data_IF_533753943283
#
_entry.id   IF_533753943283
#
_cell.length_a   1.000
_cell.length_b   1.000
_cell.length_c   1.000
_cell.angle_alpha   90.00
_cell.angle_beta   90.00
_cell.angle_gamma   90.00
#
_symmetry.space_group_name_H-M   'P 1'
#
loop_
_entity.id
_entity.type
_entity.pdbx_description
1 polymer ?
#
# COMPACT_ATOMS: atom_id res chain seq x y z
N UNK A 1 25.57 -35.22 -24.03
CA UNK A 1 24.86 -33.62 -24.52
C UNK A 1 25.28 -33.30 -23.21
N UNK A 2 26.40 -32.51 -23.17
CA UNK A 2 26.59 -30.99 -22.05
C UNK A 2 27.44 -30.26 -22.46
N UNK A 3 28.40 -30.53 -23.10
CA UNK A 3 29.39 -29.59 -23.62
C UNK A 3 29.86 -28.18 -23.95
N UNK A 4 28.12 -28.76 -25.06
CA UNK A 4 28.00 -27.44 -26.15
C UNK A 4 26.92 -26.02 -25.39
N UNK A 5 26.36 -27.12 -24.14
CA UNK A 5 25.54 -25.84 -23.32
C UNK A 5 26.54 -25.21 -22.24
N UNK A 6 27.53 -25.81 -21.94
CA UNK A 6 28.37 -24.94 -20.83
C UNK A 6 29.37 -24.06 -22.18
N UNK A 7 29.74 -24.32 -23.24
CA UNK A 7 30.64 -23.10 -24.14
C UNK A 7 29.24 -22.45 -24.78
N UNK A 8 27.81 -22.56 -24.41
CA UNK A 8 27.05 -21.19 -24.72
C UNK A 8 27.02 -20.35 -23.89
N UNK A 9 26.73 -20.92 -22.58
CA UNK A 9 26.83 -20.24 -21.49
C UNK A 9 27.36 -19.27 -20.89
N UNK A 10 28.88 -19.93 -21.47
CA UNK A 10 30.20 -18.74 -21.62
C UNK A 10 30.37 -18.11 -22.16
N UNK A 11 29.80 -18.48 -23.53
CA UNK A 11 30.03 -16.99 -24.74
C UNK A 11 29.10 -16.17 -24.37
N UNK A 12 27.84 -16.31 -23.85
CA UNK A 12 26.45 -15.87 -23.18
C UNK A 12 27.53 -14.48 -21.98
N UNK A 13 27.94 -15.25 -21.31
CA UNK A 13 28.35 -14.60 -20.01
C UNK A 13 29.59 -13.76 -20.82
N UNK A 14 30.76 -14.01 -21.51
CA UNK A 14 31.32 -13.24 -21.97
C UNK A 14 31.05 -12.20 -22.96
N UNK A 15 30.05 -12.46 -23.72
CA UNK A 15 29.82 -11.32 -24.69
C UNK A 15 28.61 -10.17 -24.04
N UNK A 16 28.10 -10.55 -22.57
CA UNK A 16 27.99 -9.61 -21.44
C UNK A 16 28.46 -8.87 -20.58
N UNK A 17 29.70 -10.22 -20.08
CA UNK A 17 31.13 -8.92 -19.61
C UNK A 17 31.68 -7.82 -20.68
N UNK A 18 31.72 -8.41 -22.13
CA UNK A 18 31.96 -7.29 -23.00
C UNK A 18 31.32 -6.43 -23.76
N UNK A 19 30.22 -6.60 -23.00
CA UNK A 19 29.16 -5.95 -23.17
C UNK A 19 29.30 -4.24 -23.02
N UNK A 20 29.43 -3.06 -24.19
CA UNK A 20 29.41 -1.54 -23.45
C UNK A 20 28.36 -1.21 -22.27
N UNK A 21 27.47 -1.75 -22.19
CA UNK A 21 26.35 -2.01 -21.43
C UNK A 21 26.70 -2.13 -19.75
N UNK A 22 28.06 -2.72 -19.71
CA UNK A 22 28.36 -3.15 -18.35
C UNK A 22 29.79 -2.28 -17.97
N UNK A 23 30.22 -1.77 -19.15
CA UNK A 23 31.14 -0.85 -19.18
C UNK A 23 30.77 0.72 -18.68
N UNK A 24 29.85 0.91 -19.34
CA UNK A 24 29.01 1.91 -18.98
C UNK A 24 27.69 1.11 -18.62
N UNK A 25 27.65 0.94 -17.29
CA UNK A 25 26.19 0.67 -16.79
C UNK A 25 25.23 2.31 -16.84
N UNK A 26 24.24 2.30 -17.69
CA UNK A 26 23.69 3.31 -18.03
C UNK A 26 23.81 4.09 -17.89
N UNK A 27 24.75 5.40 -18.29
CA UNK A 27 25.39 6.88 -17.12
C UNK A 27 23.72 7.29 -16.48
N UNK A 28 24.17 7.06 -15.19
CA UNK A 28 22.80 7.08 -13.90
C UNK A 28 21.44 7.99 -14.68
N UNK A 29 21.54 8.55 -15.45
CA UNK A 29 20.53 9.30 -16.35
C UNK A 29 19.43 8.50 -16.92
N UNK A 30 19.98 7.77 -17.62
CA UNK A 30 19.20 6.80 -18.24
C UNK A 30 18.22 5.64 -17.74
N UNK A 31 18.93 5.13 -16.30
CA UNK A 31 18.30 4.24 -15.53
C UNK A 31 16.84 4.73 -14.45
N UNK A 32 16.88 6.19 -14.10
CA UNK A 32 15.97 7.30 -13.81
C UNK A 32 15.23 7.98 -14.75
N UNK A 33 14.44 7.43 -16.09
CA UNK A 33 14.47 8.18 -17.05
C UNK A 33 12.76 7.14 -17.47
N UNK A 34 12.75 6.05 -17.06
CA UNK A 34 11.19 5.29 -16.93
C UNK A 34 11.17 4.43 -15.60
N UNK A 35 9.68 4.34 -15.37
CA UNK A 35 9.18 3.75 -14.07
C UNK A 35 8.46 2.24 -14.56
N UNK A 36 9.17 1.30 -14.34
CA UNK A 36 8.85 -0.01 -14.99
C UNK A 36 8.00 -0.66 -13.38
N UNK A 37 6.88 -0.96 -13.65
CA UNK A 37 5.94 -2.17 -12.37
C UNK A 37 5.50 -3.16 -13.42
N UNK A 38 5.20 -4.43 -13.09
CA UNK A 38 4.34 -5.43 -13.44
C UNK A 38 3.30 -5.43 -11.98
N UNK A 39 2.02 -5.55 -13.42
CA UNK A 39 0.35 -6.16 -12.59
C UNK A 39 0.79 -7.23 -12.29
N UNK A 40 0.68 -7.77 -11.11
CA UNK A 40 0.07 -8.74 -10.37
C UNK A 40 0.95 -10.00 -11.59
N UNK A 41 2.15 -10.28 -12.18
CA UNK A 41 2.76 -11.18 -13.30
C UNK A 41 1.87 -11.37 -14.40
N UNK A 42 0.73 -10.33 -14.62
CA UNK A 42 -0.16 -10.27 -15.84
C UNK A 42 0.45 -9.16 -16.74
N UNK A 43 0.71 -8.57 -16.30
CA UNK A 43 1.46 -7.46 -17.54
C UNK A 43 2.25 -6.38 -17.08
N UNK A 44 3.10 -5.93 -17.54
CA UNK A 44 4.52 -4.78 -17.49
C UNK A 44 3.75 -3.27 -17.92
N UNK A 45 3.60 -2.74 -16.94
CA UNK A 45 3.56 -1.32 -17.33
C UNK A 45 4.92 -0.21 -17.43
N UNK A 46 4.84 0.26 -17.93
CA UNK A 46 6.04 1.37 -18.56
C UNK A 46 6.00 2.59 -19.11
N UNK A 47 6.15 4.03 -18.39
CA UNK A 47 6.46 5.34 -18.86
C UNK A 47 7.21 5.96 -17.99
N UNK A 48 7.51 7.00 -18.53
CA UNK A 48 8.67 8.03 -18.64
C UNK A 48 8.12 8.74 -16.79
N UNK A 49 9.25 9.09 -15.97
CA UNK A 49 9.18 9.32 -14.68
C UNK A 49 7.92 11.20 -14.99
N UNK A 50 8.83 11.65 -16.00
CA UNK A 50 7.60 12.79 -16.11
C UNK A 50 6.48 12.60 -16.06
N UNK A 51 6.11 11.61 -16.63
CA UNK A 51 4.08 11.64 -16.97
C UNK A 51 4.07 10.62 -15.54
N UNK A 52 5.27 10.09 -14.88
CA UNK A 52 4.44 9.43 -13.54
C UNK A 52 4.08 10.56 -12.46
N UNK A 53 5.13 11.86 -12.29
CA UNK A 53 4.81 12.95 -11.95
C UNK A 53 3.90 13.49 -12.06
N UNK A 54 3.85 13.95 -13.23
CA UNK A 54 2.56 14.65 -13.65
C UNK A 54 1.14 14.00 -13.16
N UNK A 55 1.03 12.61 -13.06
CA UNK A 55 -0.22 11.85 -12.83
C UNK A 55 -0.47 11.68 -11.48
N UNK A 56 0.78 11.57 -10.69
CA UNK A 56 0.64 11.64 -8.98
C UNK A 56 -0.07 12.84 -8.50
N UNK A 57 0.83 13.88 -9.30
CA UNK A 57 0.49 15.32 -8.33
C UNK A 57 -0.97 15.92 -8.85
N UNK A 58 -1.21 15.29 -10.22
CA UNK A 58 -2.92 15.35 -10.82
C UNK A 58 -3.89 14.79 -10.08
N UNK A 59 -3.40 13.25 -9.29
CA UNK A 59 -4.01 12.67 -8.38
C UNK A 59 -4.37 13.51 -7.21
N UNK A 60 -3.33 14.06 -6.28
CA UNK A 60 -3.20 14.59 -5.17
C UNK A 60 -3.66 15.59 -5.43
N UNK A 61 -3.76 16.68 -6.45
CA UNK A 61 -4.38 17.90 -6.75
C UNK A 61 -6.20 17.43 -6.72
N UNK A 62 -6.51 16.21 -7.46
CA UNK A 62 -8.21 16.22 -7.70
C UNK A 62 -8.56 15.91 -6.31
N UNK A 63 -7.59 14.90 -5.08
CA UNK A 63 -7.66 14.70 -3.86
C UNK A 63 -8.64 16.16 -3.04
N UNK A 64 -7.47 16.99 -3.27
CA UNK A 64 -7.52 18.10 -2.50
C UNK A 64 -8.67 19.24 -2.81
N UNK A 65 -9.08 19.00 -4.27
CA UNK A 65 -9.87 19.65 -4.73
C UNK A 65 -11.35 19.07 -4.24
N UNK A 66 -11.73 18.03 -4.20
CA UNK A 66 -12.88 17.13 -3.83
C UNK A 66 -13.10 17.04 -2.36
N UNK A 67 -12.20 17.20 -1.72
CA UNK A 67 -12.18 17.52 -0.40
C UNK A 67 -12.52 18.89 0.13
N UNK A 68 -11.90 20.07 -0.84
CA UNK A 68 -12.08 21.98 -0.02
C UNK A 68 -13.59 21.93 -1.04
N UNK A 69 -14.17 20.87 -1.98
CA UNK A 69 -15.70 21.56 -2.05
C UNK A 69 -16.85 20.91 -1.47
N UNK A 70 -16.18 19.33 -0.84
CA UNK A 70 -17.39 18.88 0.30
C UNK A 70 -17.18 19.62 1.70
N UNK A 71 -15.91 20.54 1.78
CA UNK A 71 -16.27 21.08 3.16
C UNK A 71 -16.74 22.52 2.63
N UNK A 72 -16.53 23.27 1.46
CA UNK A 72 -17.77 24.44 1.33
C UNK A 72 -18.77 23.65 0.68
N UNK A 73 -19.06 22.59 0.69
CA UNK A 73 -20.78 22.01 0.16
C UNK A 73 -21.05 22.11 1.92
N UNK A 74 -20.68 22.17 2.30
CA UNK A 74 -21.18 21.61 4.19
C UNK A 74 -21.07 20.43 4.41
N UNK A 75 -21.21 19.50 3.67
CA UNK A 75 -20.86 17.98 3.83
C UNK A 75 -20.26 17.15 5.10
N UNK A 76 -19.43 17.92 6.01
CA UNK A 76 -18.98 17.90 6.92
C UNK A 76 -17.67 19.23 7.16
N UNK A 77 -17.27 19.59 8.68
CA UNK A 77 -16.36 20.48 8.32
C UNK A 77 -14.95 19.57 9.16
N UNK A 78 -14.04 20.72 8.85
CA UNK A 78 -12.52 20.13 9.18
C UNK A 78 -12.54 20.05 10.54
N UNK A 79 -13.31 20.15 11.61
CA UNK A 79 -12.97 19.19 13.08
C UNK A 79 -13.35 18.00 12.84
N UNK A 80 -14.52 17.35 12.04
CA UNK A 80 -14.84 16.74 12.06
C UNK A 80 -13.19 15.51 10.86
N UNK A 81 -12.94 15.87 10.18
CA UNK A 81 -11.36 15.52 9.03
C UNK A 81 -10.96 15.38 10.23
N UNK A 82 -10.43 16.22 11.06
CA UNK A 82 -9.09 16.56 12.17
C UNK A 82 -9.37 15.38 13.10
N UNK A 83 -10.40 15.33 13.64
CA UNK A 83 -11.09 13.91 14.29
C UNK A 83 -10.76 12.53 14.17
N UNK A 84 -10.87 12.52 12.67
CA UNK A 84 -11.09 11.39 11.87
C UNK A 84 -9.47 10.83 11.70
N UNK A 85 -8.54 11.61 11.73
CA UNK A 85 -6.79 12.05 11.53
C UNK A 85 -6.53 11.63 13.24
N UNK A 86 -7.22 11.98 14.27
CA UNK A 86 -6.96 11.51 15.44
C UNK A 86 -7.29 10.50 15.81
N UNK A 87 -8.34 9.75 15.38
CA UNK A 87 -9.07 8.19 15.38
C UNK A 87 -7.77 7.60 14.43
N UNK A 88 -7.13 7.63 13.30
CA UNK A 88 -6.07 6.90 12.67
C UNK A 88 -5.04 7.05 13.34
N UNK A 89 -4.76 7.69 13.64
CA UNK A 89 -3.48 8.04 14.91
C UNK A 89 -3.50 7.14 16.09
N UNK A 90 -4.80 7.19 16.73
CA UNK A 90 -4.74 6.28 17.69
C UNK A 90 -4.66 5.15 16.97
N UNK A 91 -5.71 4.39 16.26
CA UNK A 91 -5.08 3.07 15.59
C UNK A 91 -3.61 2.80 15.80
N UNK A 92 -3.30 4.11 14.67
CA UNK A 92 -1.87 3.40 14.81
C UNK A 92 -0.95 3.51 15.43
N UNK A 93 -1.10 3.95 16.56
CA UNK A 93 -0.13 4.15 17.63
C UNK A 93 -0.43 2.37 18.57
N UNK A 94 -1.88 2.03 18.47
CA UNK A 94 -2.11 0.84 19.58
C UNK A 94 -2.13 -0.30 18.90
N UNK A 95 -1.53 -0.29 17.43
CA UNK A 95 -1.02 -1.29 16.22
C UNK A 95 0.81 -1.45 16.50
N UNK A 96 1.06 -0.17 16.69
CA UNK A 96 2.72 0.07 16.93
C UNK A 96 2.80 -0.96 18.63
N UNK A 97 1.89 -0.74 19.52
CA UNK A 97 1.91 -0.92 20.74
C UNK A 97 2.09 -2.29 20.55
N UNK A 98 1.28 -2.89 20.42
CA UNK A 98 1.13 -4.86 19.61
C UNK A 98 2.12 -5.15 18.63
N UNK A 99 2.99 -4.43 17.87
CA UNK A 99 3.70 -4.94 16.94
C UNK A 99 5.13 -4.73 18.19
N UNK A 100 5.33 -3.88 18.88
CA UNK A 100 6.66 -4.25 19.75
C UNK A 100 6.69 -5.30 20.71
N UNK A 101 4.38 -5.08 21.42
CA UNK A 101 5.00 -6.75 22.34
C UNK A 101 4.54 -8.31 21.94
N UNK A 102 4.42 -8.15 20.59
CA UNK A 102 4.81 -9.60 20.01
C UNK A 102 6.40 -9.39 19.33
N UNK A 103 6.94 -8.39 19.31
CA UNK A 103 8.70 -8.77 19.07
C UNK A 103 9.22 -9.10 20.33
N UNK A 104 8.98 -8.68 21.55
CA UNK A 104 9.55 -9.02 22.84
C UNK A 104 8.80 -10.25 23.28
N UNK A 105 7.69 -10.58 22.73
CA UNK A 105 7.22 -11.96 23.13
C UNK A 105 8.14 -13.28 22.52
N UNK A 106 8.33 -13.01 21.20
CA UNK A 106 9.28 -13.55 20.24
C UNK A 106 10.24 -13.76 21.00
N UNK A 107 10.94 -12.74 21.40
CA UNK A 107 12.34 -12.62 21.96
C UNK A 107 12.68 -13.30 23.03
N UNK A 108 11.22 -12.94 24.25
CA UNK A 108 11.02 -13.75 25.25
C UNK A 108 11.43 -15.06 25.44
N UNK A 109 10.22 -16.01 24.59
CA UNK A 109 10.29 -17.05 23.92
C UNK A 109 11.02 -18.48 23.13
N UNK A 110 12.40 -17.43 22.79
CA UNK A 110 13.12 -17.61 21.75
C UNK A 110 12.68 -18.50 20.98
N UNK A 111 11.49 -17.66 20.19
CA UNK A 111 10.80 -17.82 18.85
C UNK A 111 11.24 -17.28 17.14
N UNK A 112 12.45 -16.55 17.52
CA UNK A 112 13.20 -15.54 16.60
C UNK A 112 13.50 -16.84 15.40
N UNK A 113 12.80 -16.27 14.16
CA UNK A 113 12.42 -17.04 12.79
C UNK A 113 11.63 -18.14 12.93
N UNK A 114 10.18 -18.30 14.05
CA UNK A 114 9.72 -19.69 14.27
C UNK A 114 8.85 -19.22 12.14
N UNK A 115 9.04 -18.46 11.75
CA UNK A 115 8.20 -18.43 10.34
C UNK A 115 9.23 -19.07 9.52
N UNK A 116 10.17 -18.86 9.61
CA UNK A 116 11.65 -19.58 8.50
C UNK A 116 11.12 -21.27 7.82
N UNK A 117 10.39 -21.42 8.52
CA UNK A 117 9.98 -22.95 8.04
C UNK A 117 8.14 -22.88 7.05
N UNK A 118 7.78 -22.02 7.84
CA UNK A 118 6.90 -21.80 7.16
C UNK A 118 6.29 -20.27 7.20
N UNK A 119 6.40 -19.54 6.26
CA UNK A 119 6.59 -18.21 6.03
C UNK A 119 4.88 -17.66 5.86
N UNK A 120 4.06 -18.59 5.75
CA UNK A 120 2.29 -18.03 6.68
C UNK A 120 1.93 -17.77 7.20
N UNK A 121 2.99 -18.47 8.58
CA UNK A 121 3.37 -17.79 9.92
C UNK A 121 3.23 -16.29 9.87
N UNK A 122 3.99 -15.41 9.18
CA UNK A 122 4.19 -14.43 9.24
C UNK A 122 3.09 -13.12 9.52
N UNK A 123 1.87 -13.84 8.54
CA UNK A 123 0.74 -13.12 8.62
C UNK A 123 -0.32 -13.03 9.78
N UNK A 124 -0.23 -14.88 10.48
CA UNK A 124 -1.01 -15.03 11.75
C UNK A 124 0.11 -14.05 12.73
N UNK A 125 1.15 -13.81 12.62
CA UNK A 125 1.63 -13.77 13.70
C UNK A 125 2.06 -12.25 13.92
N UNK A 126 2.32 -11.32 12.76
CA UNK A 126 2.48 -9.76 12.74
C UNK A 126 1.22 -9.30 12.31
N UNK A 127 0.71 -9.72 11.46
CA UNK A 127 -0.34 -8.86 10.58
C UNK A 127 -1.78 -9.30 11.41
N UNK A 128 -2.31 -10.46 11.61
CA UNK A 128 -3.43 -10.86 12.36
C UNK A 128 -3.40 -9.84 13.78
N UNK A 129 -2.67 -9.65 14.61
CA UNK A 129 -3.19 -9.60 15.92
C UNK A 129 -3.45 -7.80 16.00
N UNK A 130 -2.78 -7.48 14.65
CA UNK A 130 -1.97 -5.89 15.01
C UNK A 130 -3.76 -5.23 13.92
N UNK A 131 -3.99 -6.03 13.15
CA UNK A 131 -4.82 -5.83 12.57
C UNK A 131 -6.17 -5.67 13.35
N UNK A 132 -7.05 -6.41 14.22
CA UNK A 132 -7.25 -7.15 15.29
C UNK A 132 -7.31 -5.83 16.14
N UNK A 133 -6.34 -5.34 16.45
CA UNK A 133 -6.12 -4.15 17.43
C UNK A 133 -6.62 -2.88 16.77
N UNK A 134 -6.36 -2.63 15.64
CA UNK A 134 -6.46 -1.26 14.91
C UNK A 134 -8.08 -0.85 14.54
N UNK A 135 -8.63 -2.41 14.20
CA UNK A 135 -10.23 -2.47 13.75
C UNK A 135 -10.76 -2.40 15.45
N UNK A 136 -10.89 -2.58 16.61
CA UNK A 136 -11.13 -2.69 17.48
C UNK A 136 -11.11 -1.14 17.85
N UNK A 137 -10.40 -0.74 17.95
CA UNK A 137 -9.79 1.07 18.84
C UNK A 137 -11.14 1.78 17.28
N UNK A 138 -10.77 1.37 16.03
CA UNK A 138 -11.95 2.39 15.12
C UNK A 138 -13.32 1.96 15.62
N UNK A 139 -13.64 0.69 15.84
CA UNK A 139 -15.26 0.50 16.21
C UNK A 139 -15.43 1.12 17.59
N UNK A 140 -14.26 1.22 18.85
CA UNK A 140 -14.27 2.42 19.92
C UNK A 140 -14.76 3.86 19.46
N UNK A 141 -14.39 4.08 18.59
CA UNK A 141 -14.25 5.54 18.53
C UNK A 141 -15.30 5.64 17.28
N UNK A 142 -15.95 4.55 16.13
CA UNK A 142 -17.53 4.83 16.20
C UNK A 142 -18.49 4.70 16.83
N UNK A 143 -18.25 4.31 17.73
CA UNK A 143 -19.48 3.72 18.93
C UNK A 143 -19.57 5.19 19.69
N UNK A 144 -18.62 6.05 19.67
CA UNK A 144 -18.50 6.84 20.69
C UNK A 144 -18.68 8.37 19.49
N UNK A 145 -18.51 8.14 18.52
CA UNK A 145 -18.70 9.74 17.43
C UNK A 145 -19.97 10.13 16.70
N UNK A 146 -20.66 10.95 17.03
CA UNK A 146 -21.64 10.91 16.25
C UNK A 146 -21.60 12.13 15.56
N UNK A 147 -20.80 11.68 14.60
CA UNK A 147 -20.41 12.91 13.40
C UNK A 147 -21.58 12.64 12.08
N UNK A 148 -22.42 13.61 11.62
CA UNK A 148 -22.99 13.57 9.77
C UNK A 148 -22.16 12.87 9.25
N UNK A 149 -22.17 11.89 8.45
CA UNK A 149 -22.10 11.41 7.27
C UNK A 149 -20.43 10.89 7.53
N UNK A 150 -20.37 10.19 8.60
CA UNK A 150 -18.99 9.69 9.18
C UNK A 150 -18.04 8.79 8.50
N UNK A 151 -19.16 8.01 7.76
CA UNK A 151 -18.62 7.04 6.71
C UNK A 151 -17.32 8.08 5.76
N UNK A 152 -17.97 9.13 5.23
CA UNK A 152 -17.51 9.82 3.97
C UNK A 152 -16.49 10.60 4.78
N UNK A 153 -16.24 10.88 6.13
CA UNK A 153 -15.36 12.09 6.40
C UNK A 153 -13.90 10.86 6.81
N UNK A 154 -14.47 9.33 7.59
CA UNK A 154 -13.20 8.38 7.27
C UNK A 154 -12.62 8.42 5.82
N UNK A 155 -13.33 7.94 5.11
CA UNK A 155 -12.65 7.59 3.76
C UNK A 155 -11.99 9.09 3.17
N UNK A 156 -12.20 10.18 3.26
CA UNK A 156 -11.65 11.35 2.81
C UNK A 156 -10.33 11.12 3.47
N UNK A 157 -10.35 11.11 5.13
CA UNK A 157 -8.97 11.41 5.48
C UNK A 157 -8.55 10.10 5.13
N UNK A 158 -8.61 8.89 4.43
CA UNK A 158 -7.56 7.96 4.40
C UNK A 158 -7.21 8.73 2.94
N UNK A 159 -8.06 9.18 1.62
CA UNK A 159 -7.69 9.31 0.76
C UNK A 159 -6.82 10.47 0.64
N UNK A 160 -7.06 11.38 1.37
CA UNK A 160 -5.99 12.58 2.23
C UNK A 160 -4.48 12.02 2.54
N UNK A 161 -4.59 11.45 3.83
CA UNK A 161 -3.63 10.55 3.98
C UNK A 161 -2.43 9.67 3.06
N UNK A 162 -2.69 8.91 2.22
CA UNK A 162 -2.29 8.48 0.58
C UNK A 162 -1.66 9.04 -0.09
N UNK A 163 -2.94 10.40 -0.28
CA UNK A 163 -2.64 11.50 -0.97
C UNK A 163 -1.26 12.28 -0.80
N UNK A 164 -1.26 12.74 0.55
CA UNK A 164 0.51 13.19 0.97
C UNK A 164 1.24 12.40 0.74
N UNK A 165 1.33 11.11 1.24
CA UNK A 165 2.38 10.19 1.13
C UNK A 165 3.09 10.18 -0.05
N UNK A 166 1.81 10.35 -1.44
CA UNK A 166 1.88 9.69 -2.46
C UNK A 166 3.04 10.91 -3.35
N UNK A 167 2.23 12.34 -2.52
CA UNK A 167 3.05 13.85 -2.96
C UNK A 167 4.64 13.94 -2.33
N UNK A 168 4.13 13.49 -1.35
CA UNK A 168 5.86 13.42 -0.49
C UNK A 168 6.91 12.67 -1.63
N UNK A 169 6.19 11.25 -1.65
CA UNK A 169 7.21 10.21 -2.31
C UNK A 169 7.26 10.53 -3.41
N UNK A 170 6.61 11.29 -4.37
CA UNK A 170 6.91 12.14 -5.21
C UNK A 170 7.77 13.17 -5.79
N UNK A 171 8.01 13.56 -4.48
CA UNK A 171 8.70 14.87 -4.45
C UNK A 171 10.09 14.60 -4.38
N UNK A 172 10.14 13.69 -3.21
CA UNK A 172 11.33 13.14 -3.31
C UNK A 172 11.84 11.82 -4.81
N UNK A 173 11.06 12.07 -5.71
CA UNK A 173 11.60 11.29 -7.19
C UNK A 173 11.87 9.73 -6.59
N UNK A 174 10.92 9.05 -5.43
CA UNK A 174 10.97 7.79 -5.56
C UNK A 174 10.56 6.45 -6.05
N UNK A 175 10.39 5.70 -7.02
CA UNK A 175 10.37 5.16 -7.86
C UNK A 175 8.94 4.47 -6.98
N UNK A 176 9.17 3.73 -6.49
CA UNK A 176 8.03 2.91 -5.62
C UNK A 176 6.65 3.69 -5.54
N UNK A 177 6.88 4.87 -5.69
CA UNK A 177 5.56 5.93 -5.43
C UNK A 177 4.02 5.22 -6.61
N UNK A 178 4.95 4.65 -7.35
CA UNK A 178 3.35 4.00 -8.14
C UNK A 178 2.73 3.17 -7.38
N UNK A 179 2.90 2.53 -6.29
CA UNK A 179 2.22 1.76 -5.30
C UNK A 179 1.29 2.35 -4.75
N UNK A 180 1.89 3.28 -4.19
CA UNK A 180 1.28 4.71 -3.33
C UNK A 180 -0.12 5.15 -4.54
N UNK A 181 -0.08 5.35 -5.44
CA UNK A 181 -0.66 5.99 -6.34
C UNK A 181 -1.92 4.90 -6.58
N UNK A 182 -1.78 3.38 -6.67
CA UNK A 182 -2.90 2.76 -6.86
C UNK A 182 -3.65 3.06 -5.49
N UNK A 183 -3.24 3.26 -4.19
CA UNK A 183 -4.54 3.44 -3.25
C UNK A 183 -4.66 4.83 -3.43
N UNK A 184 -4.70 5.66 -4.10
CA UNK A 184 -4.99 7.14 -4.12
C UNK A 184 -6.08 6.94 -5.66
N UNK A 185 -5.91 6.39 -6.92
CA UNK A 185 -6.73 6.23 -8.12
C UNK A 185 -7.75 5.51 -8.07
N UNK A 186 -7.44 4.21 -6.94
CA UNK A 186 -8.51 3.46 -7.24
C UNK A 186 -9.92 3.81 -6.74
N UNK A 187 -9.81 4.30 -5.56
CA UNK A 187 -10.62 4.95 -4.63
C UNK A 187 -10.88 6.08 -5.12
N UNK A 188 -10.66 7.14 -5.90
CA UNK A 188 -10.99 8.29 -6.43
C UNK A 188 -11.99 7.96 -7.46
N UNK A 189 -11.99 6.86 -8.15
CA UNK A 189 -13.04 6.88 -9.33
C UNK A 189 -14.52 6.37 -8.76
N UNK A 190 -14.40 5.97 -7.21
CA UNK A 190 -16.09 5.59 -6.81
C UNK A 190 -16.93 6.77 -6.72
N UNK A 191 -16.44 7.95 -7.19
CA UNK A 191 -17.52 8.81 -7.06
C UNK A 191 -17.78 9.49 -8.74
N UNK A 192 -17.14 9.11 -9.64
CA UNK A 192 -17.42 9.13 -11.10
C UNK A 192 -18.09 7.71 -11.45
N UNK A 193 -17.80 6.45 -10.79
CA UNK A 193 -18.24 5.81 -11.49
C UNK A 193 -19.74 5.73 -10.86
N UNK A 194 -20.13 6.33 -9.43
CA UNK A 194 -21.97 6.16 -9.09
C UNK A 194 -22.41 6.83 -10.10
N UNK A 195 -21.69 8.16 -10.67
CA UNK A 195 -22.33 9.08 -11.52
C UNK A 195 -22.72 8.72 -13.00
N UNK A 196 -21.80 8.02 -13.62
CA UNK A 196 -21.73 7.23 -14.36
C UNK A 196 -23.15 5.86 -14.26
N UNK A 197 -23.07 5.38 -13.64
CA UNK A 197 -24.35 4.21 -13.38
C UNK A 197 -25.71 4.94 -13.08
N UNK A 198 -25.66 6.76 -12.60
CA UNK A 198 -26.86 7.03 -12.77
C UNK A 198 -26.47 7.33 -14.28
N UNK A 199 -26.12 7.85 -14.90
CA UNK A 199 -26.37 8.54 -16.13
C UNK A 199 -27.41 7.44 -17.02
N UNK A 200 -26.36 6.30 -16.78
CA UNK A 200 -26.87 5.36 -17.65
C UNK A 200 -28.31 4.76 -17.00
N UNK A 201 -29.11 5.19 -16.31
CA UNK A 201 -29.97 4.84 -15.37
C UNK A 201 -30.00 3.47 -14.96
N UNK A 202 -28.50 2.71 -13.87
CA UNK A 202 -28.95 1.67 -13.43
C UNK A 202 -28.88 1.79 -12.19
N UNK A 203 -28.85 3.22 -11.33
CA UNK A 203 -28.95 3.28 -10.52
C UNK A 203 -30.06 4.95 -10.11
N UNK A 204 -30.77 4.48 -9.57
CA UNK A 204 -31.77 5.98 -9.74
C UNK A 204 -31.91 6.62 -8.34
N UNK A 205 -31.04 5.77 -7.74
CA UNK A 205 -30.68 6.36 -5.97
C UNK A 205 -29.49 5.97 -5.31
N UNK A 206 -28.48 6.80 -4.75
CA UNK A 206 -27.49 6.34 -4.09
C UNK A 206 -28.15 6.03 -3.23
N UNK A 207 -28.04 4.41 -2.96
CA UNK A 207 -28.59 3.74 -1.30
C UNK A 207 -27.42 3.42 -0.78
N UNK A 208 -26.95 3.25 0.52
CA UNK A 208 -25.99 2.21 1.43
C UNK A 208 -25.48 1.29 0.47
N UNK A 209 -26.24 0.39 0.16
CA UNK A 209 -25.56 -0.75 -0.76
C UNK A 209 -24.72 -0.30 -1.96
N UNK A 210 -25.46 0.78 -2.85
CA UNK A 210 -24.58 0.84 -3.96
C UNK A 210 -23.34 1.74 -3.75
N UNK A 211 -23.37 2.55 -2.42
CA UNK A 211 -22.04 3.11 -1.87
C UNK A 211 -21.34 1.32 -1.84
N UNK A 212 -21.61 0.66 -1.02
CA UNK A 212 -20.69 -0.36 -0.59
C UNK A 212 -20.11 -1.20 -1.58
N UNK A 213 -20.80 -1.51 -2.70
CA UNK A 213 -20.63 -2.15 -3.88
C UNK A 213 -19.79 -1.41 -4.88
N UNK A 214 -20.19 -0.36 -4.72
CA UNK A 214 -19.23 0.67 -5.66
C UNK A 214 -17.71 0.60 -5.14
N UNK A 215 -17.54 0.78 -3.94
CA UNK A 215 -16.30 1.24 -2.71
C UNK A 215 -15.78 -0.19 -3.27
N UNK A 216 -16.19 -1.58 -2.76
CA UNK A 216 -15.63 -2.94 -2.51
C UNK A 216 -14.98 -3.10 -4.34
N UNK A 217 -16.07 -2.83 -5.02
CA UNK A 217 -15.33 -2.85 -6.49
C UNK A 217 -13.79 -1.73 -7.12
N UNK A 218 -14.20 -0.79 -6.08
CA UNK A 218 -12.72 0.23 -6.70
C UNK A 218 -12.02 -0.12 -5.65
N UNK A 219 -11.70 -0.87 -4.38
CA UNK A 219 -10.94 -1.25 -3.47
C UNK A 219 -10.79 -2.87 -4.40
N UNK A 220 -11.20 -3.71 -4.93
CA UNK A 220 -10.72 -4.93 -5.08
C UNK A 220 -9.11 -4.96 -5.58
N UNK A 221 -9.05 -3.76 -6.73
CA UNK A 221 -7.76 -3.79 -7.30
C UNK A 221 -6.58 -3.63 -6.36
N UNK A 222 -6.83 -2.44 -5.35
CA UNK A 222 -6.11 -2.30 -4.21
C UNK A 222 -5.85 -3.20 -3.39
N UNK A 223 -6.58 -4.24 -2.63
CA UNK A 223 -6.53 -5.32 -2.12
C UNK A 223 -5.56 -5.96 -2.68
N UNK A 224 -5.80 -6.60 -4.29
CA UNK A 224 -5.11 -7.80 -4.92
C UNK A 224 -3.86 -6.81 -5.40
N UNK A 225 -3.01 -5.58 -5.44
CA UNK A 225 -2.02 -4.95 -5.56
C UNK A 225 -1.14 -4.96 -4.26
N UNK A 226 -1.96 -4.71 -2.82
CA UNK A 226 -1.64 -5.14 -1.70
C UNK A 226 -1.21 -6.56 -1.03
N UNK A 227 -1.98 -7.61 -1.29
CA UNK A 227 -1.60 -9.06 -1.13
C UNK A 227 -0.21 -8.99 -2.03
N UNK A 228 -0.36 -9.09 -3.07
CA UNK A 228 0.77 -8.99 -4.16
C UNK A 228 1.80 -8.32 -3.48
N UNK A 229 2.02 -7.22 -2.87
CA UNK A 229 3.31 -6.75 -2.61
C UNK A 229 3.79 -7.02 -1.23
N UNK A 230 2.73 -7.67 -0.73
CA UNK A 230 2.91 -8.49 1.09
C UNK A 230 3.56 -9.72 0.32
N UNK A 231 2.77 -10.31 -0.23
CA UNK A 231 3.95 -11.70 -0.92
C UNK A 231 5.15 -11.17 -1.24
N UNK A 232 5.20 -10.46 -2.15
CA UNK A 232 6.96 -9.98 -2.74
C UNK A 232 7.66 -9.99 -1.83
N UNK A 233 7.04 -9.02 -0.60
CA UNK A 233 8.13 -8.46 0.81
C UNK A 233 8.75 -10.26 1.53
N UNK A 234 7.70 -10.82 1.83
CA UNK A 234 8.10 -12.17 2.26
C UNK A 234 8.77 -12.70 1.68
N UNK A 235 8.62 -13.28 0.23
CA UNK A 235 9.36 -14.00 -0.38
C UNK A 235 10.60 -13.13 -0.73
N UNK A 236 11.08 -12.20 -0.57
CA UNK A 236 12.26 -11.54 -0.89
C UNK A 236 13.29 -11.60 0.62
N UNK A 237 12.42 -11.10 1.77
CA UNK A 237 12.67 -10.80 3.42
C UNK A 237 13.19 -12.13 3.75
N UNK A 238 12.15 -13.28 3.64
CA UNK A 238 12.34 -14.60 4.35
C UNK A 238 14.05 -15.36 4.07
N UNK A 239 14.55 -15.18 2.60
CA UNK A 239 15.54 -16.13 2.24
C UNK A 239 17.15 -14.82 2.98
N UNK A 240 16.48 -13.82 2.46
CA UNK A 240 17.70 -12.80 3.33
C UNK A 240 17.97 -13.07 4.58
N UNK A 241 17.26 -12.39 5.24
CA UNK A 241 17.21 -12.75 7.17
C UNK A 241 17.46 -14.21 7.04
N UNK A 242 17.53 -15.61 6.49
CA UNK A 242 18.03 -16.69 6.98
C UNK A 242 18.84 -16.78 6.35
N UNK A 243 19.93 -15.96 5.80
CA UNK A 243 21.51 -15.67 5.50
C UNK A 243 22.27 -14.93 6.42
N UNK A 244 21.61 -14.00 6.60
CA UNK A 244 21.80 -12.63 7.32
C UNK A 244 22.15 -13.43 8.59
N UNK A 245 21.41 -14.70 9.24
CA UNK A 245 22.38 -14.91 10.28
C UNK A 245 21.73 -13.95 11.55
N UNK A 246 22.60 -13.92 12.43
CA UNK A 246 22.84 -13.16 13.40
C UNK A 246 23.34 -11.49 13.59
N UNK A 247 23.39 -10.91 12.58
CA UNK A 247 24.13 -10.05 12.36
C UNK A 247 22.76 -8.71 12.59
N UNK A 248 21.68 -8.94 11.95
CA UNK A 248 20.60 -8.19 12.32
C UNK A 248 19.35 -9.36 12.88
N UNK A 249 18.74 -8.79 14.01
CA UNK A 249 17.52 -9.54 14.39
C UNK A 249 16.56 -9.34 13.54
N UNK A 250 16.01 -10.48 12.78
CA UNK A 250 14.53 -10.22 11.46
C UNK A 250 13.47 -9.79 12.27
N UNK A 251 13.64 -10.04 13.27
CA UNK A 251 12.05 -9.52 14.22
C UNK A 251 12.03 -7.97 13.89
N UNK A 252 12.75 -7.21 14.04
CA UNK A 252 12.92 -5.80 13.55
C UNK A 252 12.79 -5.51 12.08
N UNK A 253 12.60 -6.67 11.08
CA UNK A 253 11.87 -5.88 9.75
C UNK A 253 10.95 -6.52 9.70
N UNK A 254 10.87 -7.64 9.75
CA UNK A 254 9.46 -8.62 9.13
C UNK A 254 8.59 -7.62 10.45
N UNK A 255 8.36 -7.18 11.25
CA UNK A 255 7.22 -6.58 12.14
C UNK A 255 7.21 -5.37 11.77
N UNK A 256 7.81 -4.12 11.69
CA UNK A 256 7.72 -3.37 11.02
C UNK A 256 6.81 -3.25 9.40
N UNK A 257 7.22 -4.55 8.80
CA UNK A 257 6.22 -4.53 7.07
C UNK A 257 5.03 -5.26 7.54
N UNK A 258 4.95 -6.09 8.64
CA UNK A 258 3.36 -6.11 9.37
C UNK A 258 2.59 -5.52 9.95
N UNK A 259 3.74 -4.38 10.33
CA UNK A 259 2.45 -3.18 10.84
C UNK A 259 1.76 -1.99 9.62
N UNK A 260 3.21 -2.12 8.61
CA UNK A 260 3.05 -1.56 7.44
C UNK A 260 1.36 -2.11 6.86
N UNK A 261 1.77 -3.10 6.58
CA UNK A 261 0.54 -3.87 6.44
C UNK A 261 -0.35 -4.10 6.82
N UNK A 262 -0.58 -4.15 8.01
CA UNK A 262 -1.97 -4.22 8.87
C UNK A 262 -2.56 -2.85 9.11
N UNK A 263 -1.78 -1.86 8.91
CA UNK A 263 -2.28 -0.03 8.72
C UNK A 263 -2.94 0.08 7.42
N UNK A 264 -2.12 -0.46 6.02
CA UNK A 264 -2.94 -0.40 5.22
C UNK A 264 -4.41 -1.06 5.48
N UNK A 265 -4.64 -2.46 5.47
CA UNK A 265 -5.69 -3.09 5.79
C UNK A 265 -6.97 -2.02 6.64
N UNK A 266 -6.45 -2.08 7.67
CA UNK A 266 -7.59 -1.01 8.81
C UNK A 266 -7.36 0.16 8.02
N UNK A 267 -7.05 0.80 7.57
CA UNK A 267 -7.63 2.18 6.48
C UNK A 267 -8.42 1.87 5.79
N UNK A 268 -8.36 0.42 5.12
CA UNK A 268 -9.36 0.85 3.97
C UNK A 268 -10.50 -0.38 4.44
N UNK A 269 -10.47 -1.17 5.89
CA UNK A 269 -11.99 -1.73 5.63
C UNK A 269 -12.16 -0.63 6.39
N UNK A 270 -11.86 0.40 7.45
CA UNK A 270 -12.63 1.05 8.78
C UNK A 270 -13.61 2.02 7.57
N UNK A 271 -13.12 1.84 6.49
CA UNK A 271 -13.72 3.43 5.15
C UNK A 271 -14.95 2.86 4.74
N UNK A 272 -15.60 1.70 4.98
CA UNK A 272 -16.90 0.61 4.38
C UNK A 272 -17.63 0.57 5.28
#
# INVERSE_FOLDING_TARGET
>A
YDVRAGENVLAVVKAILASPYLVQAATFDEANKWVFYDVVGLFTIFYTITVGQLINYGACALVAALVVFRIRSGTYTLSDLGQAFWHHICALVAMAITMVAIVVLVLKFDLVMCWYKLPEIVAPLYVLPMLIVGCTVHTYFADKTKVHNIEMVQYDSIVISYAALLFVLTSYHVASAFFVFNYVMFPLLKDPLIFVMGAIGLVKRVTPRVLLYTQLFCFTPVFVFATYAISQCVDFFVPVMGRLGNAVNPEFIMAPIGLAIASSFVLFVVSG
#
